data_IF_389495269469
#
_entry.id   IF_389495269469
#
_cell.length_a   1.000
_cell.length_b   1.000
_cell.length_c   1.000
_cell.angle_alpha   90.00
_cell.angle_beta   90.00
_cell.angle_gamma   90.00
#
_symmetry.space_group_name_H-M   'P 1'
#
loop_
_entity.id
_entity.type
_entity.pdbx_description
1 polymer ?
#
# COMPACT_ATOMS: atom_id res chain seq x y z
N UNK A 1 -21.17 14.38 -55.07
CA UNK A 1 -19.53 13.66 -55.16
C UNK A 1 -19.20 12.67 -54.49
N UNK A 2 -18.77 11.91 -53.71
CA UNK A 2 -18.76 10.65 -53.67
C UNK A 2 -17.09 10.33 -53.26
N UNK A 3 -16.64 10.82 -52.08
CA UNK A 3 -15.28 10.83 -52.11
C UNK A 3 -15.05 9.15 -51.38
N UNK A 4 -13.82 8.94 -52.09
CA UNK A 4 -13.44 7.24 -51.84
C UNK A 4 -12.28 7.51 -50.71
N UNK A 5 -12.20 6.55 -50.05
CA UNK A 5 -11.44 5.68 -48.54
C UNK A 5 -10.10 5.27 -48.94
N UNK A 6 -8.92 5.82 -48.72
CA UNK A 6 -7.88 5.86 -48.63
C UNK A 6 -7.31 4.53 -47.79
N UNK A 7 -6.70 3.32 -48.36
CA UNK A 7 -6.48 2.23 -47.59
C UNK A 7 -5.20 2.42 -46.67
N UNK A 8 -5.57 2.59 -45.40
CA UNK A 8 -4.87 1.98 -44.52
C UNK A 8 -3.73 1.03 -44.35
N UNK A 9 -2.42 1.28 -44.41
CA UNK A 9 -1.55 -0.02 -43.73
C UNK A 9 -1.63 -0.50 -42.68
N UNK A 10 -1.77 -2.04 -42.57
CA UNK A 10 -2.20 -2.76 -41.66
C UNK A 10 -0.46 -3.33 -41.54
N UNK A 11 0.10 -2.76 -40.34
CA UNK A 11 1.50 -3.66 -40.23
C UNK A 11 0.90 -5.07 -39.08
N UNK A 12 1.05 -6.38 -40.29
CA UNK A 12 1.12 -7.47 -39.75
C UNK A 12 1.84 -8.00 -37.99
N UNK A 13 1.41 -7.50 -37.16
CA UNK A 13 2.05 -8.57 -35.56
C UNK A 13 1.77 -9.75 -36.17
N UNK A 14 2.64 -10.40 -35.70
CA UNK A 14 2.79 -11.90 -35.53
C UNK A 14 1.75 -12.55 -34.55
N UNK A 15 1.28 -13.99 -35.29
CA UNK A 15 0.01 -14.17 -34.45
C UNK A 15 0.58 -14.54 -33.14
N UNK A 16 -0.49 -14.79 -31.85
CA UNK A 16 0.19 -15.15 -30.86
C UNK A 16 0.29 -16.69 -30.48
N UNK A 17 1.75 -16.91 -29.99
CA UNK A 17 2.16 -18.12 -29.93
C UNK A 17 1.18 -19.24 -29.48
N UNK A 18 0.58 -20.51 -29.59
CA UNK A 18 -0.19 -21.05 -28.70
C UNK A 18 0.42 -21.58 -27.54
N UNK A 19 -1.06 -21.64 -26.76
CA UNK A 19 -0.57 -21.60 -25.29
C UNK A 19 -0.86 -23.15 -25.10
N UNK A 20 0.47 -23.96 -24.64
CA UNK A 20 0.35 -25.04 -23.62
C UNK A 20 0.71 -24.70 -21.95
N UNK A 21 -0.52 -25.62 -21.30
CA UNK A 21 -0.37 -25.31 -19.74
C UNK A 21 0.61 -25.82 -19.14
N UNK A 22 1.19 -25.60 -18.59
CA UNK A 22 2.45 -26.05 -17.60
C UNK A 22 3.65 -24.15 -17.39
N UNK A 23 3.08 -23.44 -16.18
CA UNK A 23 4.24 -22.47 -15.90
C UNK A 23 4.38 -21.61 -16.86
N UNK A 24 3.61 -20.78 -17.44
CA UNK A 24 4.12 -19.38 -18.53
C UNK A 24 4.88 -18.37 -17.42
N UNK A 25 6.08 -18.66 -17.11
CA UNK A 25 6.99 -17.67 -16.80
C UNK A 25 7.59 -16.60 -18.09
N UNK A 26 7.05 -15.84 -18.31
CA UNK A 26 7.71 -14.54 -19.32
C UNK A 26 8.32 -13.62 -18.68
N UNK A 27 9.59 -13.03 -19.38
CA UNK A 27 10.54 -12.42 -19.27
C UNK A 27 10.23 -11.17 -19.74
N UNK A 28 9.62 -10.04 -19.53
CA UNK A 28 9.78 -8.80 -19.70
C UNK A 28 10.74 -8.05 -20.16
N UNK A 29 10.25 -7.30 -21.50
CA UNK A 29 11.30 -6.01 -21.86
C UNK A 29 11.53 -4.91 -20.42
N UNK A 30 12.46 -4.47 -20.44
CA UNK A 30 12.57 -3.28 -18.98
C UNK A 30 11.88 -2.24 -19.35
N UNK A 31 10.72 -2.20 -18.16
CA UNK A 31 9.77 -0.75 -18.49
C UNK A 31 10.74 0.97 -18.73
N UNK A 32 10.35 1.10 -19.45
CA UNK A 32 11.48 2.31 -20.23
C UNK A 32 10.91 3.47 -19.14
N UNK A 33 11.50 4.25 -19.58
CA UNK A 33 12.00 5.54 -18.50
C UNK A 33 10.59 6.55 -18.29
N UNK A 34 10.24 6.82 -19.65
CA UNK A 34 8.73 7.93 -20.34
C UNK A 34 7.87 7.62 -19.55
N UNK A 35 6.85 8.24 -19.00
CA UNK A 35 5.81 7.91 -18.20
C UNK A 35 5.00 7.48 -18.90
N UNK A 36 4.62 8.20 -20.22
CA UNK A 36 3.38 7.48 -21.48
C UNK A 36 3.76 6.22 -22.09
N UNK A 37 5.07 5.74 -22.11
CA UNK A 37 6.06 4.59 -22.40
C UNK A 37 5.48 3.51 -21.23
N UNK A 38 5.82 3.98 -20.15
CA UNK A 38 5.19 3.15 -18.94
C UNK A 38 3.67 2.77 -18.76
N UNK A 39 3.06 3.39 -19.03
CA UNK A 39 1.54 3.36 -18.88
C UNK A 39 1.50 2.13 -20.26
N UNK A 40 1.97 2.62 -21.90
CA UNK A 40 2.04 1.70 -22.52
C UNK A 40 2.60 0.21 -22.40
N UNK A 41 3.81 0.19 -21.75
CA UNK A 41 4.31 -1.05 -21.09
C UNK A 41 3.89 -1.63 -20.43
N UNK A 42 3.27 -1.11 -19.57
CA UNK A 42 1.60 -1.75 -18.79
C UNK A 42 0.59 -2.10 -19.07
N UNK A 43 -0.14 -1.58 -20.10
CA UNK A 43 -1.49 -1.49 -20.68
C UNK A 43 -0.92 -3.01 -21.80
N UNK A 44 0.45 -3.23 -22.28
CA UNK A 44 0.63 -4.07 -23.22
C UNK A 44 1.36 -5.56 -22.48
N UNK A 45 1.59 -5.46 -21.72
CA UNK A 45 2.48 -6.46 -20.91
C UNK A 45 2.05 -7.25 -19.78
N UNK A 46 1.37 -6.33 -19.14
CA UNK A 46 0.46 -6.59 -17.52
C UNK A 46 -1.19 -6.50 -18.02
N UNK A 47 -1.64 -6.39 -19.30
CA UNK A 47 -2.92 -7.00 -19.52
C UNK A 47 -3.71 -7.78 -18.62
N UNK A 48 -5.07 -8.08 -18.24
CA UNK A 48 -5.54 -9.05 -17.47
C UNK A 48 -5.36 -9.15 -15.92
N UNK A 49 -4.17 -8.10 -16.00
CA UNK A 49 -3.55 -8.38 -14.44
C UNK A 49 -4.39 -6.88 -13.55
N UNK A 50 -5.14 -5.90 -14.01
CA UNK A 50 -5.69 -4.96 -13.66
C UNK A 50 -6.89 -4.64 -13.92
N UNK A 51 -7.55 -3.69 -13.05
CA UNK A 51 -9.10 -3.92 -13.56
C UNK A 51 -9.97 -2.56 -14.04
N UNK A 52 -9.06 -1.76 -14.66
CA UNK A 52 -9.38 -0.33 -15.08
C UNK A 52 -8.71 0.21 -15.83
N UNK A 53 -8.77 1.37 -16.93
CA UNK A 53 -8.01 1.74 -17.90
C UNK A 53 -6.69 1.88 -17.88
N UNK A 54 -5.47 1.43 -18.07
CA UNK A 54 -3.88 2.07 -17.80
C UNK A 54 -3.91 3.56 -17.93
N UNK A 55 -3.14 4.06 -16.85
CA UNK A 55 -3.25 4.94 -16.45
C UNK A 55 -1.98 5.39 -15.13
N UNK A 56 -1.39 6.44 -15.29
CA UNK A 56 -0.40 6.77 -14.60
C UNK A 56 -1.46 7.52 -13.31
N UNK A 57 -0.78 7.60 -12.12
CA UNK A 57 -0.86 8.54 -11.23
C UNK A 57 -0.64 10.05 -11.30
N UNK A 58 -1.95 10.59 -11.30
CA UNK A 58 -1.32 12.23 -12.01
C UNK A 58 -0.66 12.92 -10.68
N UNK A 59 -0.81 12.25 -9.86
CA UNK A 59 -0.08 12.83 -7.81
C UNK A 59 1.23 12.27 -7.52
N UNK A 60 1.65 11.17 -8.49
CA UNK A 60 2.59 10.30 -7.80
C UNK A 60 3.69 9.49 -8.96
N UNK A 61 5.05 9.67 -9.00
CA UNK A 61 5.81 8.60 -10.22
C UNK A 61 6.68 8.10 -9.20
N UNK A 62 6.56 6.64 -9.26
CA UNK A 62 7.72 5.56 -8.74
C UNK A 62 8.71 5.68 -8.96
N UNK A 63 9.93 5.13 -8.01
CA UNK A 63 11.29 5.31 -8.47
C UNK A 63 12.05 5.44 -6.90
N UNK A 64 12.83 5.43 -6.99
CA UNK A 64 14.25 5.91 -5.81
C UNK A 64 14.35 7.75 -6.20
N UNK A 65 14.90 8.04 -7.59
CA UNK A 65 14.19 9.61 -7.78
C UNK A 65 13.55 10.22 -7.07
N UNK A 66 12.12 9.89 -7.59
CA UNK A 66 10.84 10.42 -7.55
C UNK A 66 10.39 10.37 -5.86
N UNK A 67 11.18 9.17 -4.54
CA UNK A 67 10.93 8.83 -3.34
C UNK A 67 11.95 10.13 -3.28
N UNK A 68 13.36 10.69 -3.77
CA UNK A 68 14.32 11.08 -2.94
C UNK A 68 14.19 12.62 -2.74
N UNK A 69 13.68 13.29 -4.04
CA UNK A 69 12.99 14.26 -4.27
C UNK A 69 11.41 14.61 -3.35
N UNK A 70 10.74 13.84 -3.24
CA UNK A 70 9.91 14.05 -2.76
C UNK A 70 9.91 14.47 -0.89
N UNK A 71 11.01 13.36 -0.42
CA UNK A 71 11.33 13.44 0.92
C UNK A 71 11.93 14.70 1.16
N UNK A 72 13.09 15.75 0.17
CA UNK A 72 13.86 16.94 0.04
C UNK A 72 13.14 17.98 0.28
N UNK A 73 11.33 17.64 -0.84
CA UNK A 73 10.61 18.93 -0.76
C UNK A 73 9.82 18.67 0.37
N UNK A 74 9.53 17.65 1.21
CA UNK A 74 9.14 17.63 2.19
C UNK A 74 9.47 18.56 3.70
N UNK A 75 8.92 19.52 4.03
CA UNK A 75 8.86 20.43 5.71
C UNK A 75 7.89 19.62 6.78
N UNK A 76 8.57 18.97 7.58
CA UNK A 76 7.80 19.29 8.84
C UNK A 76 6.91 19.94 9.49
N UNK A 77 7.45 21.93 9.80
CA UNK A 77 7.07 22.55 10.02
C UNK A 77 5.10 23.16 9.95
N UNK A 78 4.39 23.27 10.85
CA UNK A 78 3.29 22.93 11.00
C UNK A 78 2.53 21.89 11.11
N UNK A 79 3.22 20.62 10.84
CA UNK A 79 2.19 19.07 10.53
C UNK A 79 1.57 18.56 11.54
N UNK A 80 1.46 19.08 12.41
CA UNK A 80 0.93 18.93 13.72
C UNK A 80 -0.45 20.15 13.81
N UNK A 81 -0.65 21.41 13.21
CA UNK A 81 -1.68 21.95 12.74
C UNK A 81 -2.88 21.49 11.46
N UNK A 82 -2.36 21.11 10.51
CA UNK A 82 -2.24 20.69 9.09
C UNK A 82 -2.52 19.27 8.73
N UNK A 83 -2.18 18.17 9.71
CA UNK A 83 -2.34 17.13 8.78
C UNK A 83 -3.57 16.67 9.01
N UNK A 84 -4.56 17.40 9.44
CA UNK A 84 -6.15 16.82 9.03
C UNK A 84 -6.97 17.30 8.11
N UNK A 85 -6.09 18.51 7.81
CA UNK A 85 -7.51 19.39 6.89
C UNK A 85 -7.17 18.50 5.16
N UNK A 86 -8.48 18.60 4.89
CA UNK A 86 -8.71 17.76 3.78
C UNK A 86 -8.87 18.77 2.57
N UNK A 87 -9.79 19.64 2.46
CA UNK A 87 -9.99 20.49 1.19
C UNK A 87 -10.12 22.20 1.92
N UNK A 88 -9.55 23.24 0.81
CA UNK A 88 -8.92 23.06 -0.25
C UNK A 88 -7.08 22.33 -0.50
N UNK A 89 -7.07 21.78 -1.05
CA UNK A 89 -5.61 20.39 -1.52
C UNK A 89 -4.62 21.46 -0.75
N UNK A 90 -4.13 22.40 -1.19
CA UNK A 90 -2.89 23.77 -0.58
C UNK A 90 -2.81 23.67 0.54
N UNK A 91 -4.13 23.59 1.54
CA UNK A 91 -4.17 23.62 3.19
C UNK A 91 -3.78 21.99 3.99
N UNK A 92 -3.39 20.92 2.86
CA UNK A 92 -3.48 20.23 3.48
C UNK A 92 -1.68 19.76 4.11
N UNK A 93 -1.78 19.12 5.40
CA UNK A 93 -0.74 19.50 5.81
C UNK A 93 0.13 17.77 5.91
N UNK A 94 -0.26 16.80 5.42
CA UNK A 94 0.02 15.04 5.28
C UNK A 94 1.63 15.42 3.97
N UNK A 95 2.20 14.80 4.76
CA UNK A 95 3.68 14.56 3.64
C UNK A 95 3.72 13.97 2.37
N UNK A 96 2.47 13.39 2.12
CA UNK A 96 2.51 12.46 0.62
C UNK A 96 3.51 11.34 0.57
N UNK A 97 4.24 11.12 1.82
CA UNK A 97 5.77 10.35 1.50
C UNK A 97 4.86 8.78 1.86
N UNK A 98 3.92 8.42 1.63
CA UNK A 98 3.29 7.08 2.43
C UNK A 98 3.55 5.82 0.95
N UNK A 99 2.83 6.26 -0.33
CA UNK A 99 3.59 5.66 -1.31
C UNK A 99 4.92 4.91 -1.28
N UNK A 100 6.20 5.85 -1.10
CA UNK A 100 7.33 6.20 -1.00
C UNK A 100 7.81 5.06 -0.30
N UNK A 101 7.22 5.43 1.52
CA UNK A 101 7.33 4.32 2.65
C UNK A 101 6.76 3.21 2.55
N UNK A 102 5.99 2.72 1.77
CA UNK A 102 5.17 1.76 1.26
C UNK A 102 6.10 0.83 0.81
N UNK A 103 6.73 1.06 -0.65
CA UNK A 103 7.61 0.06 -1.13
C UNK A 103 8.89 0.01 -0.66
N UNK A 104 9.56 0.58 0.26
CA UNK A 104 10.72 0.68 0.75
C UNK A 104 12.16 1.28 0.41
N UNK A 105 11.06 2.71 -0.75
CA UNK A 105 12.03 3.56 -0.91
C UNK A 105 12.58 4.63 -0.24
N UNK A 106 11.68 4.73 0.68
CA UNK A 106 11.77 5.51 1.15
C UNK A 106 11.84 4.74 3.07
N UNK A 107 12.70 4.05 3.61
CA UNK A 107 13.22 3.54 5.00
C UNK A 107 12.25 4.30 6.25
N UNK A 108 11.51 4.23 7.24
CA UNK A 108 11.01 4.70 8.19
C UNK A 108 12.11 5.31 8.97
N UNK A 109 13.14 4.92 9.26
CA UNK A 109 14.69 5.29 9.53
C UNK A 109 15.42 6.41 9.45
N UNK A 110 14.95 6.57 7.32
CA UNK A 110 15.60 7.94 6.81
C UNK A 110 14.75 8.93 6.94
N UNK A 111 13.23 8.86 7.14
CA UNK A 111 11.94 9.62 7.24
C UNK A 111 12.23 10.42 8.42
N UNK A 112 12.64 9.33 9.89
CA UNK A 112 12.41 9.69 10.94
C UNK A 112 13.62 10.63 11.26
N UNK A 113 14.73 10.48 10.74
CA UNK A 113 16.01 11.19 10.84
C UNK A 113 15.67 12.28 10.02
N UNK A 114 15.29 12.40 8.90
CA UNK A 114 15.04 13.47 8.17
C UNK A 114 13.87 14.47 8.60
N UNK A 115 13.19 14.68 9.36
CA UNK A 115 12.55 15.19 10.18
C UNK A 115 12.99 16.55 11.54
N UNK A 116 14.34 15.25 11.71
CA UNK A 116 14.71 15.64 13.00
C UNK A 116 15.10 17.46 13.35
N UNK A 117 15.38 17.86 12.66
CA UNK A 117 15.79 19.27 12.88
C UNK A 117 14.46 20.40 12.79
N UNK A 118 13.36 20.26 12.94
CA UNK A 118 12.03 20.74 12.56
C UNK A 118 11.58 20.81 13.90
N UNK A 119 10.74 21.71 14.45
CA UNK A 119 10.11 22.54 15.50
C UNK A 119 9.18 21.47 16.41
N UNK A 120 9.79 21.11 17.23
CA UNK A 120 9.50 20.05 18.30
C UNK A 120 7.87 19.61 18.30
N UNK A 121 7.15 20.04 18.55
CA UNK A 121 5.49 19.51 18.49
C UNK A 121 5.37 18.86 16.84
N UNK A 122 5.83 19.19 16.04
CA UNK A 122 5.44 18.77 15.17
C UNK A 122 6.22 17.53 14.38
N UNK A 123 7.64 17.43 15.00
CA UNK A 123 8.71 16.49 14.82
C UNK A 123 7.90 15.30 15.72
N UNK A 124 7.36 15.64 17.03
CA UNK A 124 6.97 14.78 17.57
C UNK A 124 5.58 14.16 17.22
N UNK A 125 4.90 14.85 16.65
CA UNK A 125 3.51 14.59 15.97
C UNK A 125 3.60 13.69 14.48
N UNK A 126 4.67 14.22 13.70
CA UNK A 126 5.59 13.47 12.64
C UNK A 126 6.16 11.97 12.97
N UNK A 127 6.54 11.74 14.07
CA UNK A 127 7.47 10.23 14.22
C UNK A 127 6.49 9.81 15.00
N UNK A 128 5.16 10.34 15.62
CA UNK A 128 4.33 9.35 16.17
C UNK A 128 3.44 8.57 15.17
N UNK A 129 2.94 9.32 13.69
CA UNK A 129 2.62 8.67 12.84
C UNK A 129 3.49 7.92 12.11
N UNK A 130 4.48 7.56 12.07
CA UNK A 130 5.46 7.02 11.87
C UNK A 130 5.67 5.83 12.30
N UNK A 131 5.49 5.58 14.00
CA UNK A 131 5.11 4.59 14.60
C UNK A 131 3.89 4.07 14.49
N UNK A 132 2.88 4.64 14.22
CA UNK A 132 1.71 3.92 13.96
C UNK A 132 1.78 3.20 13.06
N UNK A 133 2.58 3.47 11.38
CA UNK A 133 2.86 2.73 10.57
C UNK A 133 3.82 1.39 10.77
N UNK A 134 4.94 1.58 11.87
CA UNK A 134 5.04 0.37 12.33
C UNK A 134 5.25 -0.49 13.42
N UNK A 135 3.88 0.64 13.67
CA UNK A 135 3.03 -0.74 14.94
C UNK A 135 2.16 -1.66 14.03
N UNK A 136 1.56 -0.92 12.67
CA UNK A 136 0.14 -2.00 11.83
C UNK A 136 1.45 -3.16 11.20
N UNK A 137 2.72 -2.73 11.07
CA UNK A 137 3.50 -3.90 10.40
C UNK A 137 4.30 -4.56 11.32
N UNK A 138 4.41 -4.29 12.78
CA UNK A 138 4.37 -5.17 14.06
C UNK A 138 2.65 -6.75 14.44
N UNK A 139 1.78 -5.61 13.98
CA UNK A 139 0.90 -6.62 14.50
C UNK A 139 0.84 -7.90 13.06
N UNK A 140 0.80 -6.51 11.49
CA UNK A 140 0.72 -7.79 10.83
C UNK A 140 1.99 -8.57 10.05
N UNK A 141 2.80 -8.64 10.48
CA UNK A 141 4.03 -9.66 11.05
C UNK A 141 4.11 -10.69 11.83
N UNK A 142 3.10 -10.35 12.44
CA UNK A 142 2.99 -11.55 14.25
C UNK A 142 1.28 -12.46 14.19
N UNK A 143 0.43 -11.66 13.26
CA UNK A 143 -0.73 -12.09 13.17
C UNK A 143 -1.12 -13.11 11.74
N UNK A 144 -0.39 -12.06 10.86
CA UNK A 144 -0.47 -12.79 9.47
C UNK A 144 -2.29 -12.66 8.99
N UNK A 145 -2.45 -13.87 8.38
CA UNK A 145 -3.81 -13.62 7.62
C UNK A 145 -4.88 -13.56 8.61
N UNK A 146 -4.59 -14.13 9.78
CA UNK A 146 -5.74 -13.84 10.80
C UNK A 146 -5.97 -12.13 11.60
N UNK A 147 -5.10 -11.55 11.06
CA UNK A 147 -5.84 -10.03 10.67
C UNK A 147 -7.02 -9.40 9.55
N UNK A 148 -6.98 -10.21 8.81
CA UNK A 148 -8.74 -10.58 8.11
C UNK A 148 -9.90 -10.42 8.78
N UNK A 149 -9.73 -10.50 10.45
CA UNK A 149 -10.81 -10.62 10.87
C UNK A 149 -10.91 -9.54 12.03
N UNK A 150 -11.51 -9.46 12.67
CA UNK A 150 -11.65 -8.05 13.67
C UNK A 150 -10.26 -9.00 15.20
N UNK A 151 -9.51 -7.69 16.02
CA UNK A 151 -8.63 -7.96 16.79
C UNK A 151 -9.44 -8.30 17.68
N UNK A 152 -10.39 -7.46 18.47
CA UNK A 152 -11.15 -7.35 19.61
C UNK A 152 -12.89 -7.86 19.95
N UNK A 153 -12.93 -7.16 18.32
CA UNK A 153 -14.24 -7.26 17.78
C UNK A 153 -14.69 -7.51 16.79
N UNK A 154 -15.97 -7.75 16.48
CA UNK A 154 -16.51 -8.57 15.29
C UNK A 154 -17.76 -7.30 15.16
N UNK A 155 -17.52 -6.80 13.92
CA UNK A 155 -18.52 -6.13 13.34
C UNK A 155 -19.37 -6.84 12.15
N UNK A 156 -20.50 -7.14 12.70
CA UNK A 156 -21.57 -7.74 10.98
C UNK A 156 -21.47 -7.13 10.00
N UNK A 157 -21.42 -7.48 9.05
CA UNK A 157 -21.91 -6.52 7.89
C UNK A 157 -23.09 -6.86 7.49
N UNK A 158 -23.62 -6.56 6.43
CA UNK A 158 -25.15 -6.67 5.44
C UNK A 158 -24.37 -6.39 4.18
N UNK A 159 -25.59 -7.05 3.50
CA UNK A 159 -25.45 -6.80 1.92
C UNK A 159 -26.62 -5.63 1.34
N UNK A 160 -25.65 -4.51 1.09
CA UNK A 160 -26.64 -3.83 1.35
C UNK A 160 -26.83 -2.52 0.07
N UNK A 161 -26.76 -1.68 -0.42
CA UNK A 161 -27.18 -0.39 -1.28
C UNK A 161 -25.62 -0.10 -0.92
N UNK A 162 -25.31 0.22 -2.48
CA UNK A 162 -23.73 0.90 -2.76
C UNK A 162 -23.22 1.63 -1.39
N UNK A 163 -22.34 1.60 -0.60
CA UNK A 163 -21.70 2.32 0.35
C UNK A 163 -21.23 3.26 0.34
N UNK A 164 -20.53 3.94 -0.54
CA UNK A 164 -19.79 5.29 -0.95
C UNK A 164 -21.18 5.92 -2.12
N UNK A 165 -21.96 6.60 -1.59
CA UNK A 165 -23.08 7.02 -2.24
C UNK A 165 -22.49 8.15 -3.14
N UNK A 166 -22.65 8.74 -4.54
CA UNK A 166 -22.47 9.92 -5.46
C UNK A 166 -23.01 11.15 -4.93
N UNK A 167 -23.98 11.14 -4.22
CA UNK A 167 -24.44 12.09 -4.29
C UNK A 167 -24.24 12.83 -2.62
N UNK A 168 -23.38 12.09 -1.93
CA UNK A 168 -22.79 12.94 -0.60
C UNK A 168 -21.47 13.32 -1.07
N UNK A 169 -21.28 14.60 -1.54
CA UNK A 169 -19.96 15.30 -2.32
C UNK A 169 -18.96 14.95 -1.71
N UNK A 170 -19.14 15.26 -0.32
CA UNK A 170 -17.72 14.71 0.84
C UNK A 170 -17.26 13.61 0.32
N UNK A 171 -18.17 12.31 0.26
CA UNK A 171 -17.99 10.83 -0.04
C UNK A 171 -17.58 10.92 -1.75
N UNK A 172 -18.32 11.50 -2.17
CA UNK A 172 -18.03 11.40 -4.39
C UNK A 172 -16.64 11.98 -4.22
N UNK A 173 -16.10 13.14 -3.71
CA UNK A 173 -14.61 13.94 -3.75
C UNK A 173 -13.63 12.88 -3.64
N UNK A 174 -13.68 11.91 -2.69
CA UNK A 174 -12.65 11.55 -1.61
C UNK A 174 -12.61 10.14 -2.93
N UNK A 175 -13.91 9.13 -3.07
CA UNK A 175 -13.89 8.37 -4.01
C UNK A 175 -12.99 8.61 -5.01
N UNK A 176 -13.28 9.73 -5.97
CA UNK A 176 -13.11 10.29 -7.19
C UNK A 176 -11.10 10.11 -6.89
N UNK A 177 -10.89 11.18 -5.61
CA UNK A 177 -9.53 11.29 -5.33
C UNK A 177 -8.76 9.52 -5.52
N UNK A 178 -9.34 9.08 -4.63
CA UNK A 178 -8.63 7.82 -4.34
C UNK A 178 -8.66 6.91 -6.05
N UNK A 179 -9.41 6.67 -6.98
CA UNK A 179 -9.70 6.69 -7.91
C UNK A 179 -8.55 7.07 -8.82
N UNK A 180 -8.30 7.94 -8.62
CA UNK A 180 -7.96 8.83 -10.13
C UNK A 180 -5.94 8.92 -9.31
N UNK A 181 -6.09 9.54 -8.41
CA UNK A 181 -5.30 9.91 -7.44
C UNK A 181 -4.44 8.58 -7.01
N UNK A 182 -4.95 7.37 -6.46
CA UNK A 182 -4.41 6.68 -5.53
C UNK A 182 -3.55 6.91 -3.93
N UNK A 183 -4.48 7.90 -3.71
CA UNK A 183 -3.87 8.20 -2.73
C UNK A 183 -5.21 8.97 -1.49
N UNK A 184 -4.91 8.93 -0.46
CA UNK A 184 -6.00 9.63 0.59
C UNK A 184 -5.18 10.22 1.62
N UNK A 185 -5.99 11.77 2.15
CA UNK A 185 -5.08 11.68 3.16
C UNK A 185 -6.11 10.98 5.01
N UNK A 186 -5.07 10.51 5.47
CA UNK A 186 -5.90 9.75 6.32
C UNK A 186 -7.45 10.22 7.14
N UNK A 187 -7.64 11.68 7.14
CA UNK A 187 -8.49 11.65 7.86
C UNK A 187 -10.04 11.42 6.71
N UNK A 188 -9.46 11.63 5.42
CA UNK A 188 -10.62 10.89 4.23
C UNK A 188 -10.46 9.57 4.29
N UNK A 189 -9.91 9.09 4.46
CA UNK A 189 -9.76 7.60 4.97
C UNK A 189 -10.93 7.06 5.99
N UNK A 190 -10.61 7.83 7.16
CA UNK A 190 -11.44 7.98 8.06
C UNK A 190 -12.95 7.67 7.57
N UNK A 191 -13.10 8.90 7.09
CA UNK A 191 -14.85 9.14 6.79
C UNK A 191 -15.23 8.32 6.09
N UNK A 192 -14.60 7.81 4.75
CA UNK A 192 -14.78 6.35 3.59
C UNK A 192 -15.12 4.92 4.25
N UNK A 193 -14.50 5.13 5.44
CA UNK A 193 -14.45 3.73 6.43
C UNK A 193 -15.63 3.51 7.10
N UNK A 194 -15.72 4.98 8.08
CA UNK A 194 -17.00 5.39 8.87
C UNK A 194 -18.59 5.30 7.80
N UNK A 195 -18.51 5.81 6.49
CA UNK A 195 -19.51 5.52 5.87
C UNK A 195 -19.72 3.92 5.83
N UNK A 196 -18.97 3.40 4.71
CA UNK A 196 -19.18 2.43 4.84
C UNK A 196 -19.21 1.29 5.84
N UNK A 197 -18.74 1.26 7.11
CA UNK A 197 -19.12 0.09 7.78
C UNK A 197 -19.87 0.84 8.95
N UNK A 198 -19.77 2.21 9.54
CA UNK A 198 -20.49 2.30 10.60
C UNK A 198 -21.97 3.27 10.44
N UNK A 199 -21.90 3.77 9.26
CA UNK A 199 -23.00 4.39 8.61
C UNK A 199 -23.81 3.16 7.63
N UNK A 200 -23.65 2.56 6.78
CA UNK A 200 -24.42 1.66 5.56
C UNK A 200 -24.33 0.51 6.30
N UNK A 201 -23.63 0.36 7.51
CA UNK A 201 -23.60 -1.12 7.58
C UNK A 201 -22.80 -2.57 7.22
N UNK A 202 -22.11 -1.95 5.93
CA UNK A 202 -21.57 -3.45 5.27
C UNK A 202 -20.04 -3.57 5.61
N UNK A 203 -19.96 -5.02 5.65
CA UNK A 203 -18.68 -5.32 5.33
C UNK A 203 -17.59 -4.57 5.41
N UNK A 204 -17.10 -4.28 6.17
CA UNK A 204 -15.82 -3.22 6.34
C UNK A 204 -14.68 -4.33 5.18
N UNK A 205 -14.58 -5.32 5.14
CA UNK A 205 -13.64 -6.42 4.53
C UNK A 205 -13.67 -6.08 2.99
N UNK A 206 -14.52 -5.94 2.21
CA UNK A 206 -15.05 -5.48 1.09
C UNK A 206 -14.57 -4.04 0.94
N UNK A 207 -14.64 -3.22 2.25
CA UNK A 207 -14.30 -1.65 1.68
C UNK A 207 -12.95 -1.23 2.03
N UNK A 208 -12.26 -2.21 2.53
CA UNK A 208 -10.42 -2.53 2.95
C UNK A 208 -10.38 -3.09 1.43
N UNK A 209 -10.89 -3.96 0.95
CA UNK A 209 -10.35 -4.45 -0.28
C UNK A 209 -10.12 -3.16 -1.72
N UNK A 210 -11.64 -2.40 -1.61
CA UNK A 210 -11.85 -1.27 -2.35
C UNK A 210 -10.51 -0.69 -2.06
N UNK A 211 -10.07 -0.21 -1.19
CA UNK A 211 -8.75 0.56 -0.73
C UNK A 211 -7.86 0.28 -1.34
N UNK A 212 -7.40 -1.49 -1.09
CA UNK A 212 -6.28 -2.36 -1.61
C UNK A 212 -6.22 -2.02 -3.35
N UNK A 213 -7.29 -1.60 -3.71
CA UNK A 213 -7.28 -2.12 -5.15
C UNK A 213 -6.87 -0.81 -5.72
N UNK A 214 -7.35 0.15 -5.06
CA UNK A 214 -6.17 1.43 -5.62
C UNK A 214 -5.43 2.08 -5.03
N UNK A 215 -5.83 2.11 -3.74
CA UNK A 215 -3.76 2.93 -3.21
C UNK A 215 -3.16 2.04 -3.33
N UNK A 216 -1.99 3.67 -4.03
CA UNK A 216 -0.41 3.22 -4.05
C UNK A 216 0.16 2.89 -2.63
N UNK A 217 -0.14 3.08 -1.62
CA UNK A 217 0.34 3.17 -0.48
C UNK A 217 -0.38 1.67 0.53
N UNK A 218 -1.13 1.08 -0.04
CA UNK A 218 -2.27 0.11 0.29
C UNK A 218 -1.94 -1.13 0.26
N UNK A 219 -1.59 -1.24 1.84
CA UNK A 219 -0.77 -1.91 2.26
C UNK A 219 -1.76 -3.60 3.49
N UNK A 220 -1.92 -4.73 3.60
CA UNK A 220 -2.65 -5.53 4.53
C UNK A 220 -1.93 -5.40 5.87
N UNK A 221 -1.45 -4.53 6.16
CA UNK A 221 -0.65 -3.73 7.46
C UNK A 221 -1.57 -2.83 7.66
N UNK A 222 -1.03 -1.50 7.01
CA UNK A 222 -1.37 -0.14 7.57
C UNK A 222 -2.63 -0.15 7.32
N UNK A 223 -3.30 -0.18 5.67
CA UNK A 223 -4.78 -0.03 5.31
C UNK A 223 -5.52 -0.65 6.39
N UNK A 224 -5.63 -2.14 6.51
CA UNK A 224 -6.19 -3.19 7.45
C UNK A 224 -6.49 -2.58 8.64
N UNK A 225 -5.15 -1.94 9.52
CA UNK A 225 -5.29 -1.37 10.92
C UNK A 225 -6.01 -0.36 11.17
N UNK A 226 -5.96 0.59 9.70
CA UNK A 226 -7.19 1.87 9.66
C UNK A 226 -7.99 1.31 9.36
N UNK A 227 -8.52 0.58 8.66
CA UNK A 227 -10.32 0.14 8.86
C UNK A 227 -10.29 -0.67 10.08
N UNK A 228 -10.15 -1.42 10.83
CA UNK A 228 -9.79 -2.08 12.30
C UNK A 228 -10.16 -0.68 13.08
N UNK A 229 -9.30 0.10 13.07
CA UNK A 229 -9.96 1.56 14.16
C UNK A 229 -10.66 1.96 13.98
N UNK A 230 -10.57 2.25 12.73
CA UNK A 230 -11.98 3.08 12.11
C UNK A 230 -13.59 2.60 12.61
N UNK A 231 -13.50 1.27 11.88
CA UNK A 231 -14.77 0.35 12.64
C UNK A 231 -15.18 -0.59 13.84
N UNK A 232 -14.14 0.04 14.63
CA UNK A 232 -14.04 -0.20 15.76
C UNK A 232 -13.66 -1.66 16.27
N UNK A 233 -13.31 -2.57 15.19
CA UNK A 233 -12.94 -3.79 15.67
C UNK A 233 -11.11 -4.11 16.04
N UNK A 234 -10.81 -2.85 16.20
CA UNK A 234 -9.37 -3.54 16.94
C UNK A 234 -9.40 -2.32 17.94
N UNK A 235 -10.69 -2.16 18.46
CA UNK A 235 -10.57 -0.49 19.96
C UNK A 235 -11.94 -0.97 20.64
N UNK A 236 -12.95 -1.66 20.07
CA UNK A 236 -14.04 -1.70 20.61
C UNK A 236 -15.31 -0.57 20.42
N UNK A 237 -14.87 0.45 19.69
CA UNK A 237 -15.49 1.50 19.61
C UNK A 237 -15.19 2.22 18.16
N UNK A 238 -16.48 2.48 17.28
CA UNK A 238 -16.03 2.91 16.02
C UNK A 238 -15.99 3.93 16.02
N UNK A 239 -15.22 4.68 15.14
CA UNK A 239 -14.98 6.03 14.79
C UNK A 239 -15.84 6.56 13.94
N UNK A 240 -16.89 7.54 14.18
CA UNK A 240 -17.65 8.16 13.32
C UNK A 240 -17.05 9.27 12.31
N UNK A 241 -17.75 10.00 11.17
CA UNK A 241 -17.58 11.70 11.24
C UNK A 241 -19.37 11.91 11.38
N UNK A 242 -19.41 14.02 11.21
CA UNK A 242 -20.50 14.17 11.36
C UNK A 242 -20.13 15.43 10.55
N UNK A 243 -21.07 16.39 9.97
CA UNK A 243 -21.12 17.63 9.24
C UNK A 243 -20.16 18.51 9.75
N UNK A 244 -20.45 18.90 11.01
CA UNK A 244 -19.29 19.63 11.84
C UNK A 244 -18.33 19.38 11.44
N UNK A 245 -17.66 17.86 11.09
CA UNK A 245 -16.37 17.48 11.08
C UNK A 245 -16.07 17.99 9.80
N UNK A 246 -16.94 17.67 8.72
CA UNK A 246 -16.60 17.65 7.64
C UNK A 246 -16.59 19.27 6.85
N UNK A 247 -17.60 20.24 7.91
CA UNK A 247 -16.84 21.55 7.47
C UNK A 247 -15.91 22.38 8.39
N UNK A 248 -15.41 21.66 8.71
CA UNK A 248 -14.04 22.24 9.86
C UNK A 248 -13.33 21.56 8.94
N UNK A 249 -13.08 20.43 8.42
CA UNK A 249 -11.59 20.19 7.37
C UNK A 249 -11.89 20.05 5.63
N UNK A 250 -12.96 20.13 5.81
CA UNK A 250 -13.46 20.85 3.90
C UNK A 250 -14.10 21.67 4.28
N UNK A 251 -13.99 22.65 4.26
CA UNK A 251 -14.90 24.27 4.29
C UNK A 251 -15.20 24.23 2.64
N UNK A 252 -16.68 24.59 2.84
CA UNK A 252 -17.39 25.04 1.59
C UNK A 252 -17.95 23.81 0.92
N UNK A 253 -17.67 22.55 1.38
CA UNK A 253 -17.90 21.28 0.67
C UNK A 253 -19.84 20.94 1.29
N UNK A 254 -20.22 21.31 2.40
CA UNK A 254 -21.19 21.23 2.47
C UNK A 254 -22.03 22.10 2.07
N UNK A 255 -21.53 23.34 1.84
CA UNK A 255 -22.75 24.43 1.14
C UNK A 255 -23.06 24.39 -0.28
N UNK A 256 -22.06 23.40 -1.12
CA UNK A 256 -22.16 23.23 -2.35
C UNK A 256 -22.54 22.14 -3.05
N UNK A 257 -23.14 20.97 -1.79
CA UNK A 257 -23.77 19.47 -1.55
C UNK A 257 -25.10 19.61 -1.70
N UNK A 258 -25.70 19.09 -2.83
CA UNK A 258 -27.47 18.46 -3.06
C UNK A 258 -27.85 18.06 -2.19
N UNK A 259 -27.20 17.81 -0.73
CA UNK A 259 -28.17 17.40 -0.05
C UNK A 259 -27.90 17.92 1.57
N UNK A 260 -27.17 19.50 1.11
CA UNK A 260 -27.03 20.37 2.31
C UNK A 260 -28.24 20.50 3.49
N UNK A 261 -29.05 20.50 2.87
CA UNK A 261 -30.99 20.80 3.86
C UNK A 261 -31.20 19.57 4.37
N UNK A 262 -30.88 18.26 3.85
CA UNK A 262 -31.20 16.99 4.38
C UNK A 262 -29.89 16.13 4.83
N UNK A 263 -28.57 16.58 5.39
CA UNK A 263 -27.53 16.07 4.76
C UNK A 263 -27.43 14.44 6.14
N UNK A 264 -26.90 13.73 5.29
CA UNK A 264 -27.32 12.30 6.19
C UNK A 264 -26.15 11.95 7.68
N UNK A 265 -25.26 13.03 7.42
CA UNK A 265 -24.31 13.24 8.43
C UNK A 265 -24.15 14.41 9.57
N UNK A 266 -25.77 15.21 9.30
CA UNK A 266 -25.95 15.91 10.48
C UNK A 266 -25.32 15.72 11.68
N UNK A 267 -25.89 14.75 12.45
CA UNK A 267 -24.75 14.22 13.57
C UNK A 267 -23.97 13.16 13.61
N UNK A 268 -23.36 13.26 14.65
CA UNK A 268 -22.19 11.73 15.01
C UNK A 268 -23.15 10.53 14.71
N UNK A 269 -22.87 9.94 13.92
CA UNK A 269 -23.45 8.12 14.36
C UNK A 269 -23.71 8.18 15.74
N UNK A 270 -24.66 6.93 15.84
CA UNK A 270 -24.74 6.52 17.38
C UNK A 270 -23.62 4.94 17.17
N UNK A 271 -23.52 4.51 15.95
CA UNK A 271 -22.46 3.35 15.94
C UNK A 271 -23.28 2.03 16.03
N UNK A 272 -22.64 0.89 15.03
CA UNK A 272 -23.11 0.07 14.95
C UNK A 272 -23.08 -1.09 15.88
N UNK A 273 -23.81 -2.03 16.26
CA UNK A 273 -23.05 -3.15 17.68
C UNK A 273 -21.78 -3.51 17.50
N UNK A 274 -21.12 -3.89 18.51
CA UNK A 274 -19.95 -4.89 17.97
C UNK A 274 -20.18 -5.91 19.37
N UNK A 275 -19.54 -6.79 18.93
CA UNK A 275 -19.58 -8.63 19.72
C UNK A 275 -18.28 -8.47 19.48
N UNK A 276 -18.02 -8.46 21.02
CA UNK A 276 -16.01 -8.59 21.65
C UNK A 276 -15.96 -10.27 21.32
N UNK A 277 -14.99 -10.58 21.10
CA UNK A 277 -14.66 -11.76 21.23
C UNK A 277 -13.22 -12.29 21.69
N UNK A 278 -12.48 -13.63 21.83
CA UNK A 278 -11.40 -13.80 22.32
C UNK A 278 -9.97 -13.68 21.46
N UNK A 279 -9.59 -12.56 21.94
CA UNK A 279 -8.67 -12.09 20.84
C UNK A 279 -7.23 -13.31 20.22
N UNK A 280 -6.74 -13.69 19.55
CA UNK A 280 -5.70 -14.01 19.24
C UNK A 280 -4.68 -13.84 19.98
N UNK A 281 -4.31 -15.14 20.69
CA UNK A 281 -3.41 -14.95 21.92
C UNK A 281 -2.07 -14.16 21.33
N UNK A 282 -1.56 -14.34 20.12
CA UNK A 282 -0.03 -13.68 19.67
C UNK A 282 -0.69 -12.32 19.93
N UNK A 283 -1.71 -11.62 19.40
CA UNK A 283 -2.01 -9.80 20.20
C UNK A 283 -1.70 -9.60 21.42
N UNK A 284 -1.80 -10.34 22.78
CA UNK A 284 -0.79 -10.27 24.24
C UNK A 284 0.72 -10.63 24.04
N UNK A 285 0.75 -11.55 23.35
CA UNK A 285 2.75 -11.80 23.80
C UNK A 285 3.10 -12.48 22.41
N UNK A 286 4.05 -12.56 21.59
CA UNK A 286 4.41 -12.86 20.58
C UNK A 286 5.31 -14.19 21.52
N UNK A 287 5.43 -15.42 20.56
CA UNK A 287 5.65 -16.40 20.92
C UNK A 287 7.33 -16.50 20.68
N UNK A 288 7.27 -15.97 19.33
CA UNK A 288 8.57 -16.07 19.00
C UNK A 288 9.10 -14.49 18.26
N UNK A 289 9.55 -13.52 18.64
CA UNK A 289 10.01 -12.24 18.08
C UNK A 289 10.84 -11.95 17.51
N UNK A 290 11.75 -12.83 16.97
CA UNK A 290 12.65 -13.03 16.07
C UNK A 290 12.56 -13.85 14.93
N UNK A 291 11.77 -14.70 14.75
CA UNK A 291 10.72 -15.05 13.77
C UNK A 291 9.96 -14.28 13.32
N UNK A 292 9.51 -13.28 14.61
CA UNK A 292 8.30 -12.22 13.86
C UNK A 292 9.42 -11.37 13.07
N UNK A 293 10.36 -10.80 13.68
CA UNK A 293 11.70 -9.82 13.09
C UNK A 293 11.97 -10.11 11.56
N UNK A 294 12.68 -11.36 11.56
CA UNK A 294 13.07 -12.25 10.27
C UNK A 294 14.73 -11.88 11.19
N UNK A 295 15.75 -12.24 10.23
CA UNK A 295 17.45 -12.07 10.45
C UNK A 295 17.74 -11.14 11.18
N UNK A 296 19.07 -10.83 12.22
CA UNK A 296 19.53 -9.68 12.83
C UNK A 296 20.89 -9.05 12.20
N UNK A 297 21.82 -10.34 11.38
CA UNK A 297 22.21 -9.91 10.60
C UNK A 297 21.89 -11.01 9.49
N UNK A 298 22.89 -10.33 8.05
CA UNK A 298 22.87 -11.13 7.39
C UNK A 298 22.63 -13.30 7.36
N UNK A 299 22.09 -13.60 7.02
CA UNK A 299 21.60 -15.31 7.21
C UNK A 299 22.77 -15.78 5.82
N UNK A 300 23.82 -16.23 5.42
CA UNK A 300 24.91 -16.93 4.43
C UNK A 300 24.60 -18.32 3.95
N UNK A 301 23.99 -18.87 3.14
CA UNK A 301 23.87 -20.15 3.14
C UNK A 301 24.82 -21.26 2.29
N UNK A 302 25.08 -19.88 0.68
CA UNK A 302 26.00 -20.44 -0.34
C UNK A 302 25.71 -18.91 -1.54
N UNK A 303 26.87 -18.97 -2.56
CA UNK A 303 27.03 -18.07 -3.20
C UNK A 303 25.36 -17.56 -4.05
N UNK A 304 25.01 -16.22 -4.28
CA UNK A 304 23.52 -16.34 -4.54
C UNK A 304 23.84 -15.67 -6.21
N UNK A 305 23.51 -16.11 -7.13
CA UNK A 305 23.29 -15.64 -8.73
C UNK A 305 22.06 -14.02 -8.73
N UNK A 306 21.24 -14.00 -7.81
CA UNK A 306 20.63 -12.88 -8.27
C UNK A 306 20.10 -12.53 -7.10
N UNK A 307 19.79 -10.76 -6.43
CA UNK A 307 18.87 -9.96 -5.82
C UNK A 307 17.36 -10.45 -6.35
N UNK A 308 16.68 -11.39 -5.39
CA UNK A 308 15.13 -11.01 -5.46
C UNK A 308 14.54 -9.98 -4.48
N UNK A 309 13.56 -9.16 -5.42
CA UNK A 309 13.50 -8.56 -5.33
C UNK A 309 11.74 -8.11 -4.44
N UNK A 310 11.16 -7.57 -3.76
CA UNK A 310 9.61 -7.85 -4.07
C UNK A 310 8.80 -6.36 -3.99
N UNK A 311 7.47 -6.20 -3.73
CA UNK A 311 6.79 -5.01 -3.79
C UNK A 311 7.06 -4.01 -2.26
N UNK A 312 7.48 -5.10 -1.13
CA UNK A 312 7.76 -4.69 -0.25
C UNK A 312 9.01 -3.84 0.17
N UNK A 313 9.99 -4.04 -0.90
CA UNK A 313 11.29 -3.45 -0.50
C UNK A 313 11.80 -3.54 -2.09
N UNK A 314 11.90 -1.90 -2.59
CA UNK A 314 12.47 -1.86 -3.83
C UNK A 314 13.10 -0.51 -4.13
N UNK A 315 13.79 -0.08 -2.95
CA UNK A 315 14.77 1.07 -2.52
C UNK A 315 16.29 0.64 -3.06
N UNK A 316 17.08 1.83 -3.19
CA UNK A 316 18.41 1.16 -3.56
C UNK A 316 18.97 1.11 -2.11
N UNK A 317 18.57 1.46 -1.11
CA UNK A 317 18.78 1.22 -0.04
C UNK A 317 18.26 0.14 0.75
N UNK A 318 17.54 -1.31 -0.02
CA UNK A 318 17.51 -2.38 0.46
C UNK A 318 18.67 -3.32 0.60
N UNK A 319 18.69 -4.07 1.77
CA UNK A 319 19.78 -4.53 2.65
C UNK A 319 20.09 -5.60 1.55
N UNK A 320 19.46 -6.65 1.14
CA UNK A 320 20.42 -7.27 -0.01
C UNK A 320 20.65 -6.98 -1.00
N UNK A 321 20.25 -5.79 -1.59
CA UNK A 321 20.34 -5.53 -2.87
C UNK A 321 21.89 -4.34 -2.83
N UNK A 322 22.11 -3.89 -1.76
CA UNK A 322 22.72 -3.27 -1.24
C UNK A 322 24.17 -3.60 -1.03
N UNK A 323 24.16 -4.88 -0.39
CA UNK A 323 24.65 -6.36 -0.34
C UNK A 323 25.85 -6.75 -1.63
N UNK A 324 24.79 -6.59 -2.79
CA UNK A 324 24.98 -7.08 -4.07
C UNK A 324 24.75 -6.48 -5.29
N UNK A 325 25.70 -5.33 -4.98
CA UNK A 325 25.54 -4.35 -6.47
C UNK A 325 25.57 -4.70 -7.89
N UNK A 326 26.21 -5.92 -7.82
CA UNK A 326 26.89 -6.64 -9.12
C UNK A 326 25.63 -7.51 -9.81
N UNK A 327 25.20 -7.88 -8.89
CA UNK A 327 24.13 -9.17 -9.24
C UNK A 327 22.73 -8.63 -10.09
N UNK A 328 21.95 -8.94 -10.81
CA UNK A 328 20.95 -8.88 -11.51
C UNK A 328 19.63 -8.40 -10.12
N UNK A 329 19.17 -7.59 -9.94
CA UNK A 329 17.61 -7.49 -9.06
C UNK A 329 16.42 -8.59 -10.41
N UNK A 330 16.05 -8.92 -9.52
CA UNK A 330 15.12 -10.19 -10.30
C UNK A 330 13.52 -9.57 -9.57
N UNK A 331 12.53 -8.97 -10.53
CA UNK A 331 11.37 -8.67 -9.64
C UNK A 331 10.03 -9.37 -10.52
N UNK A 332 8.83 -10.23 -9.75
CA UNK A 332 8.15 -10.98 -10.40
C UNK A 332 6.53 -10.08 -10.39
N UNK A 333 6.12 -9.37 -11.27
CA UNK A 333 4.85 -9.47 -11.74
C UNK A 333 4.22 -10.81 -11.09
N UNK A 334 3.87 -11.08 -10.30
CA UNK A 334 2.89 -12.68 -9.45
C UNK A 334 1.38 -12.89 -10.34
N UNK A 335 1.25 -13.32 -11.05
CA UNK A 335 0.28 -13.14 -12.04
C UNK A 335 -0.70 -13.80 -11.68
N UNK A 336 -0.68 -15.31 -10.79
CA UNK A 336 -1.46 -15.59 -9.91
C UNK A 336 -2.01 -14.77 -8.74
N UNK A 337 -1.61 -14.21 -7.85
CA UNK A 337 -1.56 -12.93 -7.15
C UNK A 337 -2.43 -11.68 -7.75
N UNK A 338 -2.24 -11.24 -8.79
CA UNK A 338 -2.20 -10.07 -9.26
C UNK A 338 -3.80 -10.59 -9.46
N UNK A 339 -4.18 -11.33 -10.55
CA UNK A 339 -5.45 -12.08 -10.77
C UNK A 339 -6.06 -11.89 -10.03
N UNK A 340 -6.25 -12.26 -8.66
CA UNK A 340 -7.17 -12.22 -7.47
C UNK A 340 -7.36 -10.92 -7.23
N UNK A 341 -6.20 -10.16 -7.44
CA UNK A 341 -6.52 -8.79 -6.60
C UNK A 341 -6.94 -7.74 -7.72
N UNK A 342 -7.07 -7.70 -8.63
CA UNK A 342 -7.89 -7.07 -9.09
C UNK A 342 -7.24 -5.33 -9.19
N UNK A 343 -5.73 -5.06 -9.22
CA UNK A 343 -5.49 -4.16 -9.12
C UNK A 343 -5.57 -2.74 -9.77
N UNK A 344 -6.00 -1.44 -9.29
CA UNK A 344 -5.83 -0.09 -10.64
C UNK A 344 -4.70 -0.51 -11.19
N UNK A 345 -4.49 -0.30 -12.28
CA UNK A 345 -3.32 0.06 -13.67
C UNK A 345 -2.42 0.99 -12.75
N UNK A 346 -2.85 2.12 -12.38
CA UNK A 346 -1.75 3.33 -11.70
C UNK A 346 -0.96 2.51 -10.00
N UNK A 347 -1.34 1.14 -10.08
CA UNK A 347 -0.59 0.80 -8.85
C UNK A 347 0.42 -0.25 -9.21
N UNK A 348 0.43 -0.55 -10.64
CA UNK A 348 1.32 -1.40 -11.45
C UNK A 348 2.36 -0.90 -12.31
N UNK A 349 1.60 0.46 -12.73
CA UNK A 349 2.17 1.90 -13.33
C UNK A 349 3.35 2.51 -12.48
N UNK A 350 3.04 2.63 -11.04
CA UNK A 350 3.87 3.27 -9.94
C UNK A 350 4.94 2.25 -9.96
N UNK A 351 4.68 0.61 -9.75
CA UNK A 351 5.42 -0.41 -9.97
C UNK A 351 6.29 -0.57 -11.02
N UNK A 352 6.00 -0.10 -12.11
CA UNK A 352 6.84 -0.20 -13.50
C UNK A 352 7.79 1.02 -13.55
N UNK A 353 7.04 1.98 -13.16
CA UNK A 353 7.97 3.83 -12.46
C UNK A 353 9.28 3.10 -11.94
N UNK A 354 8.63 2.41 -10.98
CA UNK A 354 10.02 2.36 -9.85
C UNK A 354 11.13 1.07 -10.37
N UNK A 355 11.17 0.36 -11.12
CA UNK A 355 11.56 -0.48 -11.77
C UNK A 355 12.42 -0.49 -12.90
N UNK A 356 12.13 0.78 -13.41
CA UNK A 356 12.15 1.36 -14.90
C UNK A 356 13.26 2.32 -14.09
N UNK A 357 13.15 3.22 -13.51
CA UNK A 357 14.23 4.10 -12.29
C UNK A 357 15.11 3.23 -12.28
N UNK A 358 15.01 2.08 -10.90
CA UNK A 358 16.14 1.45 -10.95
C UNK A 358 16.92 0.27 -12.19
N UNK A 359 16.55 0.12 -13.32
CA UNK A 359 17.49 -0.41 -14.29
C UNK A 359 17.87 0.69 -15.00
N UNK A 360 18.11 1.71 -14.09
CA UNK A 360 18.75 2.97 -14.89
C UNK A 360 20.76 3.05 -14.33
N UNK A 361 20.25 2.24 -12.87
CA UNK A 361 21.42 2.07 -12.38
C UNK A 361 22.11 0.81 -11.98
N UNK A 362 21.43 -0.18 -12.60
CA UNK A 362 21.91 -1.81 -11.92
C UNK A 362 20.80 -2.37 -13.44
N UNK A 363 21.16 -3.85 -13.33
CA UNK A 363 20.95 -4.71 -14.02
C UNK A 363 19.05 -5.28 -13.62
N UNK A 364 17.98 -5.32 -14.21
CA UNK A 364 17.10 -5.20 -13.28
C UNK A 364 16.30 -6.32 -14.30
N UNK A 365 15.73 -7.63 -13.96
CA UNK A 365 14.93 -8.58 -14.70
C UNK A 365 13.85 -8.74 -14.05
N UNK A 366 12.63 -8.30 -15.03
CA UNK A 366 11.11 -8.24 -15.06
C UNK A 366 10.56 -9.13 -15.44
N UNK A 367 9.83 -10.09 -14.69
CA UNK A 367 9.11 -11.11 -15.30
C UNK A 367 7.82 -10.91 -14.81
N UNK A 368 6.88 -11.90 -15.60
CA UNK A 368 5.38 -12.21 -15.64
C UNK A 368 5.36 -13.71 -14.99
N UNK A 369 4.57 -14.05 -14.01
CA UNK A 369 4.44 -15.23 -13.48
C UNK A 369 4.38 -15.32 -12.15
N UNK A 370 4.45 -16.71 -11.16
CA UNK A 370 4.88 -17.09 -10.40
C UNK A 370 6.54 -16.90 -9.87
N UNK A 371 6.04 -16.37 -9.09
CA UNK A 371 7.55 -16.07 -8.31
C UNK A 371 8.26 -17.28 -8.34
N UNK A 372 7.91 -17.93 -7.90
CA UNK A 372 8.52 -19.72 -7.44
C UNK A 372 8.95 -20.12 -8.81
N UNK A 373 7.99 -19.84 -9.61
CA UNK A 373 8.56 -20.57 -10.84
C UNK A 373 9.49 -19.68 -11.74
N UNK A 374 9.39 -17.94 -11.45
CA UNK A 374 10.90 -17.38 -12.04
C UNK A 374 11.55 -17.94 -11.57
N UNK A 375 11.98 -17.78 -10.16
CA UNK A 375 13.73 -18.05 -9.58
C UNK A 375 13.49 -19.74 -9.24
N UNK A 376 13.03 -20.51 -9.90
CA UNK A 376 13.50 -21.96 -10.05
C UNK A 376 14.46 -22.50 -10.47
N UNK A 377 15.30 -22.88 -9.72
CA UNK A 377 17.09 -23.68 -9.63
C UNK A 377 18.13 -22.32 -9.63
N UNK A 378 17.29 -21.14 -9.06
CA UNK A 378 18.47 -19.98 -9.24
C UNK A 378 18.53 -19.11 -7.42
N UNK A 379 19.60 -19.67 -7.05
CA UNK A 379 20.11 -19.23 -5.82
C UNK A 379 20.09 -17.59 -5.66
N UNK A 380 18.91 -16.94 -4.60
CA UNK A 380 19.16 -15.78 -4.67
C UNK A 380 19.29 -15.32 -3.18
N UNK A 381 20.28 -13.88 -3.12
CA UNK A 381 19.74 -13.35 -1.82
C UNK A 381 18.54 -12.44 -1.70
N UNK A 382 17.93 -11.99 -0.25
CA UNK A 382 16.77 -11.61 -0.35
C UNK A 382 16.76 -10.85 0.98
N UNK A 383 16.28 -9.85 0.85
CA UNK A 383 15.78 -9.05 2.04
C UNK A 383 14.71 -9.67 2.55
N UNK A 384 14.42 -10.14 4.01
CA UNK A 384 12.99 -10.88 4.71
C UNK A 384 12.29 -9.49 4.28
N UNK A 385 11.21 -10.04 4.06
CA UNK A 385 9.79 -8.93 3.85
C UNK A 385 8.74 -9.72 4.98
N UNK A 386 8.07 -8.69 6.15
CA UNK A 386 7.94 -9.25 7.16
C UNK A 386 5.93 -9.40 6.94
N UNK A 387 5.87 -9.94 5.63
CA UNK A 387 4.48 -10.05 4.99
C UNK A 387 4.26 -12.02 4.99
N UNK A 388 2.82 -12.62 5.27
CA UNK A 388 2.89 -14.01 4.89
C UNK A 388 3.18 -14.48 3.88
N UNK A 389 2.80 -14.07 2.41
CA UNK A 389 3.08 -13.96 1.13
C UNK A 389 4.04 -14.30 1.24
N UNK A 390 5.74 -13.58 1.44
CA UNK A 390 6.85 -13.68 1.46
C UNK A 390 7.38 -15.04 2.00
N UNK A 391 6.87 -15.49 3.32
CA UNK A 391 7.66 -16.51 4.27
C UNK A 391 7.22 -17.51 3.63
N UNK A 392 5.61 -18.29 2.89
CA UNK A 392 5.44 -18.96 1.81
C UNK A 392 6.21 -19.43 1.00
N UNK A 393 6.90 -18.09 0.35
CA UNK A 393 7.29 -18.47 -0.83
C UNK A 393 8.70 -18.87 -1.22
N UNK A 394 9.15 -17.97 0.26
CA UNK A 394 11.09 -18.24 0.51
C UNK A 394 11.22 -19.63 1.21
N UNK A 395 10.27 -20.60 1.25
CA UNK A 395 10.33 -22.03 1.72
C UNK A 395 10.87 -22.44 0.50
N UNK A 396 10.03 -22.57 -0.63
CA UNK A 396 10.61 -23.07 -1.98
C UNK A 396 11.54 -22.42 -2.89
N UNK A 397 11.38 -21.21 -2.52
CA UNK A 397 13.21 -20.50 -3.05
C UNK A 397 14.29 -20.91 -2.74
N UNK A 398 15.09 -20.82 -3.31
CA UNK A 398 16.64 -20.79 -2.78
C UNK A 398 17.41 -19.73 -2.60
N UNK A 399 16.81 -19.56 -0.98
CA UNK A 399 17.25 -18.28 -0.48
C UNK A 399 18.90 -18.17 -0.01
N UNK A 400 19.56 -18.63 -0.85
CA UNK A 400 20.90 -18.37 -0.81
C UNK A 400 22.01 -17.52 0.48
N UNK A 401 21.14 -16.50 0.06
CA UNK A 401 21.20 -15.13 1.47
C UNK A 401 20.22 -14.83 1.88
N UNK A 402 19.66 -14.48 3.33
CA UNK A 402 18.66 -13.82 3.70
C UNK A 402 19.49 -12.53 4.37
N UNK A 403 18.99 -10.99 4.12
CA UNK A 403 19.03 -10.14 4.81
C UNK A 403 18.09 -9.27 5.80
N UNK A 404 18.42 -9.21 6.63
CA UNK A 404 17.64 -8.42 7.90
C UNK A 404 16.63 -7.28 7.27
N UNK A 405 15.23 -6.84 7.89
CA UNK A 405 14.43 -6.13 7.32
C UNK A 405 15.08 -4.37 7.85
N UNK A 406 14.85 -3.48 7.52
CA UNK A 406 14.76 -2.49 7.64
C UNK A 406 14.15 -1.29 8.93
N UNK A 407 14.23 -2.06 10.01
CA UNK A 407 12.94 -1.83 11.36
C UNK A 407 13.38 -0.56 11.89
N UNK A 408 12.60 0.23 12.00
CA UNK A 408 12.49 1.86 12.74
C UNK A 408 13.11 0.99 14.56
N UNK A 409 11.48 -0.07 15.02
CA UNK A 409 11.99 -0.68 15.84
C UNK A 409 11.89 -2.26 15.58
N UNK A 410 13.01 -3.07 16.44
CA UNK A 410 12.37 -4.70 15.98
C UNK A 410 11.11 -4.90 16.68
N UNK A 411 10.87 -6.01 16.57
CA UNK A 411 9.49 -6.35 17.10
C UNK A 411 9.66 -6.93 18.12
N UNK A 412 8.97 -6.78 19.22
CA UNK A 412 9.20 -7.57 20.71
C UNK A 412 8.09 -8.28 20.97
N UNK A 413 8.42 -9.09 22.31
CA UNK A 413 7.77 -9.98 22.51
C UNK A 413 6.08 -9.57 23.11
N UNK A 414 6.18 -8.52 23.86
CA UNK A 414 5.27 -8.00 24.15
C UNK A 414 3.99 -7.63 23.83
N UNK A 415 2.93 -7.21 24.07
CA UNK A 415 1.21 -6.72 23.70
C UNK A 415 1.43 -5.80 22.55
N UNK A 416 0.51 -6.33 21.23
CA UNK A 416 0.04 -5.39 20.32
C UNK A 416 -1.20 -5.17 19.76
N UNK A 417 -2.35 -5.43 21.64
CA UNK A 417 -3.45 -4.88 21.61
C UNK A 417 -4.04 -3.15 21.41
N UNK A 418 -2.70 -2.46 21.26
CA UNK A 418 -3.21 -1.22 21.05
C UNK A 418 -1.81 -0.71 20.50
N UNK A 419 -1.98 0.21 19.77
CA UNK A 419 -0.87 0.92 19.47
C UNK A 419 -0.13 1.99 21.09
N UNK A 420 -0.96 2.25 22.06
CA UNK A 420 -0.47 2.56 23.10
C UNK A 420 0.00 1.62 23.96
N UNK A 421 -0.36 0.29 23.99
CA UNK A 421 0.17 -0.65 24.80
C UNK A 421 1.63 -1.28 23.85
N UNK A 422 1.61 -1.49 23.02
CA UNK A 422 3.28 -1.33 21.59
C UNK A 422 4.11 -0.47 22.50
N UNK A 423 3.49 0.67 22.32
CA UNK A 423 4.86 1.97 22.18
C UNK A 423 5.30 1.80 23.29
N UNK A 424 4.57 1.34 24.62
CA UNK A 424 5.21 1.48 25.89
C UNK A 424 6.25 0.80 26.13
N UNK A 425 6.34 -0.35 25.38
CA UNK A 425 7.22 -1.32 25.07
C UNK A 425 8.33 -1.10 24.39
N UNK A 426 8.61 0.29 24.00
CA UNK A 426 9.62 0.86 22.75
C UNK A 426 10.42 1.29 23.67
#
# INVERSE_FOLDING_TARGET
MAGRPVPGRTAHLPPPPQVTRRGHVTLLPGPPVSRPGVVDWVDHYLAGLFNDDAAASPSFVGGQTAADEALAGFSVRGYAGSRNEVWPPERRGASRLSPYIRHGLLPLRRVWEAVGGGPTRDVAKYRDELLWQEYARHVYARLGTATRDGLRAVLRGELGPEPWPDDMACVAMNVAELQEHGWLVNQTRMWLASQWAVRRGADWRQGEDRFFQHLLDGSRAANRAGWQWTVGTATGRPYGFSRRQVERRAPGICESCGLRDRCPIEDWPSGPPLERIDADPRVRSDPDPDITGGPRQPEIRHEPAAVWLTAESLGDADPALAAHPGLPAVFAFDEPLLTGLQLSAKRLVFLAETLGDLADRRTVEVHRGDPESVLAGRPVATTFAPVPGWRRRAVSIDVAELHPWPWLHRPHGTSVASYSAWRKAL
#
